data_IF_547995801285
#
_entry.id   IF_547995801285
#
_cell.length_a   1.000
_cell.length_b   1.000
_cell.length_c   1.000
_cell.angle_alpha   90.00
_cell.angle_beta   90.00
_cell.angle_gamma   90.00
#
_symmetry.space_group_name_H-M   'P 1'
#
loop_
_entity.id
_entity.type
_entity.pdbx_description
1 polymer ?
#
# COMPACT_ATOMS: atom_id res chain seq x y z
N UNK A 1 -3.85 4.66 -11.70
CA UNK A 1 -4.26 5.82 -10.73
C UNK A 1 -2.72 6.48 -10.24
N UNK A 2 -2.61 7.82 -9.91
CA UNK A 2 -1.43 8.31 -9.66
C UNK A 2 -1.33 8.63 -8.13
N UNK A 3 -0.75 8.26 -7.39
CA UNK A 3 -0.85 8.89 -5.88
C UNK A 3 0.18 9.98 -6.08
N UNK A 4 -0.76 10.62 -5.20
CA UNK A 4 0.09 12.20 -5.06
C UNK A 4 0.61 12.08 -3.81
N UNK A 5 1.57 13.20 -3.72
CA UNK A 5 2.42 13.71 -2.51
C UNK A 5 0.82 14.14 -1.20
N UNK A 6 1.60 13.58 -0.39
CA UNK A 6 1.02 14.16 0.68
C UNK A 6 1.33 15.29 1.26
N UNK A 7 0.39 16.24 1.68
CA UNK A 7 0.86 17.88 1.98
C UNK A 7 0.48 17.73 3.16
N UNK A 8 0.85 19.09 4.17
CA UNK A 8 0.78 19.17 6.04
C UNK A 8 -0.62 19.41 5.81
N UNK A 9 -2.11 20.07 4.75
CA UNK A 9 -2.84 20.45 4.66
C UNK A 9 -4.25 19.05 4.88
N UNK A 10 -3.47 18.17 4.39
CA UNK A 10 -4.17 16.57 4.54
C UNK A 10 -3.43 15.85 5.97
N UNK A 11 -2.46 16.27 6.18
CA UNK A 11 -1.77 15.13 7.23
C UNK A 11 -1.07 16.20 8.00
N UNK A 12 -1.17 16.96 9.07
CA UNK A 12 -0.20 17.60 10.35
C UNK A 12 0.54 17.13 10.50
N UNK A 13 0.28 15.74 11.05
CA UNK A 13 1.80 15.14 11.78
C UNK A 13 2.46 14.79 10.51
N UNK A 14 3.98 15.30 11.12
CA UNK A 14 4.82 15.01 10.13
C UNK A 14 5.09 13.62 9.99
N UNK A 15 5.17 13.04 10.61
CA UNK A 15 5.69 11.05 10.62
C UNK A 15 4.80 10.35 9.36
N UNK A 16 3.83 10.48 10.04
CA UNK A 16 2.65 9.46 9.59
C UNK A 16 2.60 10.03 7.58
N UNK A 17 2.71 11.34 7.34
CA UNK A 17 2.74 12.41 6.19
C UNK A 17 4.51 11.91 5.78
N UNK A 18 5.28 11.83 6.05
CA UNK A 18 6.64 11.03 6.04
C UNK A 18 6.20 9.83 5.43
N UNK A 19 5.99 8.77 6.02
CA UNK A 19 5.11 7.49 5.71
C UNK A 19 4.59 7.26 4.25
N UNK A 20 3.66 8.01 4.32
CA UNK A 20 2.52 8.01 3.14
C UNK A 20 3.66 8.93 2.32
N UNK A 21 5.02 9.58 2.28
CA UNK A 21 5.34 10.33 0.91
C UNK A 21 6.54 9.34 0.88
N UNK A 22 6.74 8.41 1.33
CA UNK A 22 7.51 7.01 1.45
C UNK A 22 7.28 6.03 0.49
N UNK A 23 6.00 5.92 0.50
CA UNK A 23 4.89 4.87 -0.12
C UNK A 23 4.88 5.10 -1.48
N UNK A 24 4.61 6.39 -1.32
CA UNK A 24 4.16 7.56 -2.82
C UNK A 24 5.00 7.37 -3.70
N UNK A 25 6.29 7.91 -3.29
CA UNK A 25 7.67 8.10 -3.85
C UNK A 25 7.85 6.41 -4.65
N UNK A 26 8.01 5.53 -3.69
CA UNK A 26 8.18 4.11 -4.02
C UNK A 26 7.46 3.34 -5.43
N UNK A 27 6.15 4.21 -5.05
CA UNK A 27 5.09 3.62 -6.47
C UNK A 27 5.59 4.24 -7.00
N UNK A 28 5.41 5.86 -7.41
CA UNK A 28 5.51 6.37 -8.09
C UNK A 28 6.59 6.68 -9.79
N UNK A 29 7.52 6.51 -8.73
CA UNK A 29 8.89 6.19 -9.48
C UNK A 29 9.36 4.95 -9.91
N UNK A 30 8.68 4.31 -9.75
CA UNK A 30 9.60 2.54 -10.50
C UNK A 30 8.09 2.05 -11.42
N UNK A 31 8.44 1.70 -12.62
CA UNK A 31 7.28 1.10 -13.17
C UNK A 31 7.58 -0.77 -12.54
N UNK A 32 8.52 -0.98 -11.86
CA UNK A 32 8.66 -2.60 -11.19
C UNK A 32 8.78 -1.75 -9.46
N UNK A 33 8.13 -1.23 -9.35
CA UNK A 33 8.66 -0.96 -7.44
C UNK A 33 8.46 -2.05 -6.82
N UNK A 34 9.26 -2.28 -5.62
CA UNK A 34 9.92 -3.52 -4.80
C UNK A 34 8.42 -3.60 -3.96
N UNK A 35 7.66 -4.41 -4.15
CA UNK A 35 6.31 -4.62 -3.16
C UNK A 35 6.94 -5.24 -1.88
N UNK A 36 8.28 -5.85 -1.43
CA UNK A 36 8.21 -5.68 -0.13
C UNK A 36 8.64 -4.53 0.52
N UNK A 37 9.61 -4.08 -0.18
CA UNK A 37 9.73 -2.91 0.29
C UNK A 37 8.59 -1.92 1.22
N UNK A 38 7.48 -2.07 -0.12
CA UNK A 38 6.62 -0.76 -0.14
C UNK A 38 5.65 -1.96 1.23
N UNK A 39 5.02 -2.82 1.04
CA UNK A 39 4.73 -3.53 2.04
C UNK A 39 4.92 -3.48 3.66
N UNK A 40 6.35 -3.22 3.69
CA UNK A 40 7.53 -2.89 4.84
C UNK A 40 7.10 -1.57 5.28
N UNK A 41 7.06 -0.69 4.35
CA UNK A 41 6.63 0.92 4.71
C UNK A 41 5.07 1.23 5.37
N UNK A 42 4.03 0.46 4.29
CA UNK A 42 2.70 0.12 4.80
C UNK A 42 2.60 -0.47 6.29
N UNK A 43 3.51 -1.35 6.89
CA UNK A 43 3.55 -2.44 8.05
C UNK A 43 3.98 -1.09 8.87
N UNK A 44 4.52 -0.40 8.74
CA UNK A 44 5.33 0.96 9.44
C UNK A 44 4.31 2.09 9.77
N UNK A 45 3.52 2.39 8.57
CA UNK A 45 2.46 3.57 8.77
C UNK A 45 1.49 2.84 9.37
N UNK A 46 1.37 1.72 10.00
CA UNK A 46 0.06 1.16 10.31
C UNK A 46 -0.05 0.90 12.03
N UNK A 47 1.40 0.75 11.87
CA UNK A 47 1.96 0.17 13.36
C UNK A 47 1.98 2.16 13.90
N UNK A 48 2.25 2.92 13.34
CA UNK A 48 2.62 4.16 13.89
C UNK A 48 1.27 4.92 14.03
N UNK A 49 0.24 4.93 12.83
CA UNK A 49 -1.27 5.23 13.17
C UNK A 49 -1.86 4.37 14.21
N UNK A 50 -1.80 3.47 14.48
CA UNK A 50 -2.76 2.61 15.81
C UNK A 50 -1.86 2.95 16.94
N UNK A 51 -0.38 3.26 17.44
CA UNK A 51 -0.20 3.49 18.71
C UNK A 51 -0.41 5.10 18.80
N UNK A 52 -0.22 6.14 17.83
CA UNK A 52 -0.79 7.48 18.00
C UNK A 52 -2.11 7.59 18.41
N UNK A 53 -3.46 6.11 17.93
CA UNK A 53 -4.95 6.21 18.23
C UNK A 53 -4.53 5.69 19.39
N UNK A 54 -3.90 4.64 20.24
CA UNK A 54 -4.42 3.94 21.33
C UNK A 54 -3.26 5.08 22.55
N UNK A 55 -2.77 6.54 21.82
CA UNK A 55 -2.52 6.75 23.10
C UNK A 55 -2.90 8.33 23.11
N UNK A 56 -3.90 8.63 21.59
CA UNK A 56 -4.79 9.87 21.70
C UNK A 56 -5.75 9.38 20.59
N UNK A 57 -7.23 9.63 20.94
CA UNK A 57 -8.52 9.33 20.49
C UNK A 57 -8.57 10.62 19.34
N UNK A 58 -8.32 11.70 19.60
CA UNK A 58 -7.96 12.82 19.01
C UNK A 58 -6.65 13.20 17.97
N UNK A 59 -5.81 12.31 17.67
CA UNK A 59 -4.53 12.00 17.56
C UNK A 59 -4.42 12.92 16.02
N UNK A 60 -5.55 12.28 15.07
CA UNK A 60 -6.12 12.81 13.38
C UNK A 60 -7.70 13.54 13.52
N UNK A 61 -7.55 14.93 13.53
CA UNK A 61 -8.76 15.10 12.73
C UNK A 61 -10.07 14.80 11.92
N UNK A 62 -11.22 14.30 11.76
CA UNK A 62 -12.15 13.78 11.33
C UNK A 62 -11.67 13.96 9.42
N UNK A 63 -11.23 15.11 8.88
CA UNK A 63 -10.66 14.90 7.64
C UNK A 63 -9.47 14.61 7.10
N UNK A 64 -8.01 14.05 8.38
CA UNK A 64 -7.03 13.58 8.06
C UNK A 64 -7.26 12.16 8.34
N UNK A 65 -8.60 11.39 9.19
CA UNK A 65 -8.84 10.32 9.04
C UNK A 65 -9.34 9.44 7.62
N UNK A 66 -10.34 10.46 7.12
CA UNK A 66 -11.15 10.07 5.98
C UNK A 66 -10.23 10.27 4.93
N UNK A 67 -8.97 10.87 4.64
CA UNK A 67 -8.04 10.89 3.72
C UNK A 67 -6.74 9.96 4.14
N UNK A 68 -6.56 9.61 5.58
CA UNK A 68 -5.76 8.13 5.91
C UNK A 68 -6.64 7.15 5.05
N UNK A 69 -8.17 6.99 5.54
CA UNK A 69 -8.88 6.06 4.81
C UNK A 69 -8.85 5.56 3.09
N UNK A 70 -9.48 6.82 2.32
CA UNK A 70 -9.04 6.82 1.25
C UNK A 70 -7.25 6.12 0.85
N UNK A 71 -6.54 7.09 1.56
CA UNK A 71 -5.13 6.18 0.72
C UNK A 71 -4.79 5.18 1.27
N UNK A 72 -5.08 4.81 2.64
CA UNK A 72 -5.03 3.27 2.46
C UNK A 72 -6.00 1.82 1.89
N UNK A 73 -6.75 2.42 1.37
CA UNK A 73 -8.26 1.78 0.10
C UNK A 73 -7.69 1.60 -0.93
N UNK A 74 -6.40 2.91 -1.75
CA UNK A 74 -5.97 3.25 -2.64
C UNK A 74 -4.93 1.90 -2.72
N UNK A 75 -4.18 2.18 -1.87
CA UNK A 75 -2.81 1.62 -1.38
C UNK A 75 -2.86 -0.20 -1.31
N UNK A 76 -4.18 -0.53 -0.85
CA UNK A 76 -4.68 -1.80 -0.88
C UNK A 76 -4.98 -2.53 -1.92
N UNK A 77 -5.64 -1.41 -2.68
CA UNK A 77 -6.16 -2.09 -4.20
C UNK A 77 -4.85 -2.70 -5.27
N UNK A 78 -3.61 -1.40 -5.18
CA UNK A 78 -2.28 -1.39 -5.91
C UNK A 78 -1.46 -2.45 -5.04
N UNK A 79 -1.48 -3.02 -3.77
CA UNK A 79 -0.40 -4.45 -3.43
C UNK A 79 -1.67 -5.34 -4.37
N UNK A 80 -3.17 -5.58 -4.21
CA UNK A 80 -3.23 -6.96 -4.65
C UNK A 80 -3.01 -6.97 -5.98
N UNK A 81 -3.48 -5.60 -7.34
CA UNK A 81 -2.73 -5.84 -8.13
C UNK A 81 -1.15 -6.47 -8.62
N UNK A 82 -0.68 -6.13 -7.69
CA UNK A 82 1.07 -6.56 -8.01
C UNK A 82 1.34 -7.95 -7.43
N UNK A 83 0.85 -8.05 -6.20
CA UNK A 83 0.89 -9.76 -5.78
C UNK A 83 0.07 -10.61 -7.03
N UNK A 84 -1.08 -10.01 -7.76
CA UNK A 84 -1.63 -10.95 -8.59
C UNK A 84 -0.68 -10.87 -9.82
N UNK A 85 0.17 -9.93 -10.11
CA UNK A 85 0.95 -9.95 -11.07
C UNK A 85 2.44 -10.95 -11.01
N UNK A 86 2.68 -10.58 -10.17
CA UNK A 86 3.92 -11.85 -9.63
C UNK A 86 3.23 -13.43 -9.08
N UNK A 87 1.85 -13.61 -8.98
CA UNK A 87 1.25 -14.58 -9.17
C UNK A 87 1.31 -15.31 -10.31
N UNK A 88 0.66 -14.77 -11.54
CA UNK A 88 1.21 -14.79 -12.62
C UNK A 88 2.36 -15.14 -13.30
N UNK A 89 3.45 -14.67 -12.85
CA UNK A 89 4.77 -14.83 -13.10
C UNK A 89 5.26 -15.77 -12.53
N UNK A 90 4.98 -15.97 -11.55
CA UNK A 90 5.03 -17.17 -10.57
C UNK A 90 4.93 -18.70 -11.76
N UNK A 91 3.18 -18.63 -12.19
CA UNK A 91 2.78 -19.74 -12.61
C UNK A 91 3.34 -19.79 -14.69
N UNK A 92 3.35 -18.71 -15.29
CA UNK A 92 4.18 -18.47 -16.70
C UNK A 92 5.78 -19.42 -16.18
N UNK A 93 6.04 -19.38 -14.68
CA UNK A 93 7.89 -19.77 -14.82
C UNK A 93 7.30 -21.48 -14.58
N UNK A 94 6.31 -21.76 -14.17
CA UNK A 94 5.96 -23.28 -13.57
C UNK A 94 5.53 -24.00 -14.87
N UNK A 95 6.65 -24.92 -14.52
CA UNK A 95 6.49 -26.06 -16.03
C UNK A 95 5.34 -27.28 -15.92
N UNK A 96 4.82 -27.14 -14.86
CA UNK A 96 3.52 -28.33 -14.84
C UNK A 96 1.97 -27.46 -15.11
N UNK A 97 1.93 -28.30 -16.30
CA UNK A 97 0.90 -27.78 -17.34
C UNK A 97 -0.95 -28.05 -16.29
N UNK A 98 -0.83 -28.82 -15.32
CA UNK A 98 -1.61 -28.96 -14.31
C UNK A 98 -1.87 -27.73 -13.17
N UNK A 99 -0.43 -27.36 -12.75
CA UNK A 99 -0.51 -26.41 -11.79
C UNK A 99 -1.06 -24.88 -12.43
N UNK A 100 -0.93 -24.83 -13.61
CA UNK A 100 -1.21 -24.08 -14.61
C UNK A 100 -2.53 -23.85 -14.66
N UNK A 101 -3.21 -25.23 -14.68
CA UNK A 101 -4.56 -24.87 -15.16
C UNK A 101 -5.81 -24.86 -14.06
N UNK A 102 -5.40 -25.44 -12.50
CA UNK A 102 -5.52 -25.31 -11.49
C UNK A 102 -5.74 -23.96 -11.26
N UNK A 103 -4.84 -22.84 -11.27
CA UNK A 103 -4.98 -21.66 -10.85
C UNK A 103 -5.76 -20.67 -11.59
N UNK A 104 -5.55 -20.46 -13.36
CA UNK A 104 -6.44 -20.18 -13.96
C UNK A 104 -7.84 -20.36 -14.07
N UNK A 105 -8.06 -21.42 -13.60
CA UNK A 105 -9.80 -21.68 -13.34
C UNK A 105 -10.36 -20.88 -12.10
N UNK A 106 -9.71 -20.68 -11.25
CA UNK A 106 -9.85 -19.91 -10.08
C UNK A 106 -9.41 -18.32 -9.88
N UNK A 107 -9.39 -17.50 -11.23
CA UNK A 107 -9.25 -16.06 -11.50
C UNK A 107 -10.59 -15.98 -12.34
#
# INVERSE_FOLDING_TARGET
>A
MTLKQVTSSQITDSKTRDYCNELVSLITDSQDWDIEQALNIHSRLDSYMNESLKHNDGFYSESELEFLIAFVAQLSTLFDSEKQKLAIEIIKKQKSKGAVNKYKSNI
#
